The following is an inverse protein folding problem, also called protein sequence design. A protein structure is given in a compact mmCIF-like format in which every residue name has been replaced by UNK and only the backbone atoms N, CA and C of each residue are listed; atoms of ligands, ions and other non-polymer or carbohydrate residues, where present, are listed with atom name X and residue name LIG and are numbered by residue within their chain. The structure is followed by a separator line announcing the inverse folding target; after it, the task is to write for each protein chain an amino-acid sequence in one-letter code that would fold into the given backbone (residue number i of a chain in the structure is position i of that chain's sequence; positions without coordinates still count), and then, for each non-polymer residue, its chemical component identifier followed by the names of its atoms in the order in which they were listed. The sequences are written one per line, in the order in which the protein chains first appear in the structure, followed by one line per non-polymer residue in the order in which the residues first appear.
data_IF_953158589197
#
_entry.id   IF_953158589197
#
_cell.length_a   1.000
_cell.length_b   1.000
_cell.length_c   1.000
_cell.angle_alpha   90.00
_cell.angle_beta   90.00
_cell.angle_gamma   90.00
#
_symmetry.space_group_name_H-M   'P 1'
#
loop_
_entity.id
_entity.type
_entity.pdbx_description
1 polymer ?
#
# COMPACT_ATOMS: atom_id res chain seq x y z
N UNK A 1 75.69 16.06 -21.44
CA UNK A 1 74.22 16.48 -22.44
C UNK A 1 72.81 15.70 -21.99
N UNK A 2 72.08 16.25 -21.35
CA UNK A 2 70.66 15.60 -20.30
C UNK A 2 69.68 15.96 -20.77
N UNK A 3 69.20 14.83 -21.82
CA UNK A 3 67.62 15.31 -22.32
C UNK A 3 67.06 14.57 -21.76
N UNK A 4 65.78 15.46 -20.96
CA UNK A 4 64.45 14.92 -19.74
C UNK A 4 63.72 15.00 -20.45
N UNK A 5 63.14 13.84 -21.51
CA UNK A 5 61.93 13.45 -21.22
C UNK A 5 60.97 13.45 -20.50
N UNK A 6 60.10 14.53 -20.46
CA UNK A 6 58.67 14.82 -20.04
C UNK A 6 57.77 13.79 -20.10
N UNK A 7 57.43 12.91 -19.38
CA UNK A 7 56.15 12.22 -19.69
C UNK A 7 55.14 13.10 -19.46
N UNK A 8 54.03 12.93 -20.42
CA UNK A 8 52.79 14.12 -19.86
C UNK A 8 52.07 12.67 -19.91
N UNK A 9 51.61 12.89 -18.05
CA UNK A 9 50.70 11.91 -17.80
C UNK A 9 49.12 12.42 -18.49
N UNK A 10 48.64 11.62 -19.10
CA UNK A 10 47.21 12.12 -19.35
C UNK A 10 46.81 11.93 -18.61
N UNK A 11 45.81 13.02 -18.07
CA UNK A 11 44.68 13.12 -17.31
C UNK A 11 43.36 12.98 -18.37
N UNK A 12 42.89 12.21 -18.78
CA UNK A 12 41.65 12.25 -19.30
C UNK A 12 40.43 12.91 -18.50
N UNK A 13 40.12 14.14 -18.98
CA UNK A 13 39.12 14.74 -18.24
C UNK A 13 37.50 14.55 -18.72
N UNK A 14 37.64 13.91 -17.05
CA UNK A 14 35.89 13.38 -17.00
C UNK A 14 34.65 14.56 -16.88
N UNK A 15 34.46 14.89 -18.15
CA UNK A 15 33.65 16.18 -18.22
C UNK A 15 32.39 15.27 -17.95
N UNK A 16 32.02 14.81 -16.52
CA UNK A 16 30.72 14.72 -15.85
C UNK A 16 30.01 15.87 -15.77
N UNK A 17 28.73 15.90 -16.96
CA UNK A 17 27.88 17.23 -16.76
C UNK A 17 26.92 17.31 -15.47
N UNK A 18 26.94 18.38 -14.72
CA UNK A 18 26.63 18.07 -13.30
C UNK A 18 25.06 18.20 -13.27
N UNK A 19 24.44 18.35 -14.31
CA UNK A 19 23.03 18.62 -14.74
C UNK A 19 22.20 17.10 -15.34
N UNK A 20 22.96 15.83 -15.33
CA UNK A 20 22.45 14.52 -15.75
C UNK A 20 22.81 13.89 -14.26
N UNK A 21 21.38 14.08 -13.51
CA UNK A 21 21.45 13.17 -12.22
C UNK A 21 21.50 11.90 -12.97
N UNK A 22 22.32 10.52 -12.48
CA UNK A 22 21.72 9.07 -12.88
C UNK A 22 20.61 9.02 -12.66
N UNK A 23 19.84 8.55 -13.40
CA UNK A 23 18.36 7.98 -13.12
C UNK A 23 18.43 7.10 -11.73
N UNK A 24 18.59 7.14 -10.59
CA UNK A 24 18.75 6.24 -9.67
C UNK A 24 17.74 4.83 -10.06
N UNK A 25 18.13 3.05 -10.27
CA UNK A 25 17.19 2.75 -10.81
C UNK A 25 16.10 2.32 -9.25
N UNK A 26 14.97 2.57 -9.59
CA UNK A 26 14.37 2.48 -8.04
C UNK A 26 14.17 0.88 -8.24
N UNK A 27 14.93 0.76 -6.75
CA UNK A 27 15.14 -0.69 -6.34
C UNK A 27 13.22 -1.06 -5.55
N UNK A 28 13.00 -1.75 -6.49
CA UNK A 28 11.70 -2.21 -5.81
C UNK A 28 12.10 -3.36 -4.74
N UNK A 29 11.83 -3.34 -3.69
CA UNK A 29 11.95 -4.37 -3.02
C UNK A 29 10.77 -5.50 -3.04
N UNK A 30 10.99 -6.35 -3.29
CA UNK A 30 10.69 -7.67 -3.85
C UNK A 30 10.45 -8.68 -2.95
N UNK A 31 10.88 -8.26 -1.71
CA UNK A 31 10.98 -9.71 -0.70
C UNK A 31 10.22 -8.84 0.20
N UNK A 32 9.43 -7.73 0.43
CA UNK A 32 8.73 -7.52 1.63
C UNK A 32 7.48 -7.92 1.82
N UNK A 33 7.23 -8.55 3.11
CA UNK A 33 5.52 -8.44 3.05
C UNK A 33 4.90 -7.63 2.86
N UNK A 34 3.48 -8.18 2.06
CA UNK A 34 2.58 -6.83 1.60
C UNK A 34 2.01 -6.07 2.59
N UNK A 35 1.71 -6.44 4.04
CA UNK A 35 1.90 -5.58 5.41
C UNK A 35 2.64 -4.93 5.93
N UNK A 36 4.09 -4.99 5.74
CA UNK A 36 5.05 -4.30 6.02
C UNK A 36 5.30 -3.09 5.49
N UNK A 37 4.12 -2.45 4.45
CA UNK A 37 4.12 -1.23 4.09
C UNK A 37 2.89 -0.67 4.91
N UNK A 38 2.91 -0.99 5.77
CA UNK A 38 1.31 -1.15 6.12
C UNK A 38 2.03 -0.43 7.98
N UNK A 39 1.46 0.61 8.50
CA UNK A 39 1.75 1.04 9.95
C UNK A 39 1.02 0.06 10.77
N UNK A 40 2.21 -0.66 11.82
CA UNK A 40 1.47 -1.90 12.27
C UNK A 40 0.28 -1.68 13.56
N UNK A 41 0.59 -0.49 14.30
CA UNK A 41 0.06 -0.13 14.68
C UNK A 41 -2.00 0.16 14.26
N UNK A 42 -1.49 0.88 13.36
CA UNK A 42 -2.96 0.82 12.26
C UNK A 42 -3.83 -0.01 11.95
N UNK A 43 -3.31 -1.10 11.32
CA UNK A 43 -3.55 -2.85 11.08
C UNK A 43 -3.48 -3.11 12.12
N UNK A 44 -3.25 -3.05 13.28
CA UNK A 44 -3.86 -3.94 14.74
C UNK A 44 -4.95 -3.27 15.02
N UNK A 45 -5.22 -1.93 14.94
CA UNK A 45 -6.55 -1.11 15.24
C UNK A 45 -7.71 -1.74 14.55
N UNK A 46 -7.16 -1.58 12.62
CA UNK A 46 -8.23 -1.94 12.21
C UNK A 46 -8.66 -3.60 12.40
N UNK A 47 -8.05 -4.28 12.97
CA UNK A 47 -7.95 -6.05 12.71
C UNK A 47 -9.09 -6.18 13.92
N UNK A 48 -8.32 -5.20 15.17
CA UNK A 48 -9.41 -5.13 16.61
C UNK A 48 -10.68 -4.86 16.63
N UNK A 49 -11.19 -3.64 16.14
CA UNK A 49 -12.12 -2.89 15.08
C UNK A 49 -12.72 -3.60 14.57
N UNK A 50 -12.42 -4.62 13.49
CA UNK A 50 -13.01 -5.55 13.10
C UNK A 50 -13.24 -6.95 13.57
N UNK A 51 -12.93 -7.48 14.04
CA UNK A 51 -13.35 -8.80 15.50
C UNK A 51 -14.86 -7.92 16.52
N UNK A 52 -14.40 -6.95 16.84
CA UNK A 52 -15.68 -5.84 17.75
C UNK A 52 -16.83 -5.13 16.54
N UNK A 53 -16.80 -5.52 15.72
CA UNK A 53 -17.59 -4.74 14.53
C UNK A 53 -18.88 -5.19 14.84
N UNK A 54 -19.78 -4.52 15.49
CA UNK A 54 -21.17 -4.95 14.89
C UNK A 54 -21.85 -4.09 14.39
N UNK A 55 -22.82 -4.52 13.25
CA UNK A 55 -23.70 -3.23 12.59
C UNK A 55 -24.21 -2.83 13.08
N UNK A 56 -24.67 -2.65 14.30
CA UNK A 56 -25.67 -1.93 14.96
C UNK A 56 -24.64 -0.56 15.34
N UNK A 57 -23.14 -0.68 15.30
CA UNK A 57 -22.43 0.54 15.99
C UNK A 57 -22.60 1.80 14.84
N UNK A 58 -22.63 1.29 13.38
CA UNK A 58 -23.18 2.49 12.46
C UNK A 58 -24.30 3.08 12.66
N UNK A 59 -23.87 4.53 12.33
CA UNK A 59 -24.98 5.79 12.48
C UNK A 59 -26.24 5.51 11.69
N UNK A 60 -27.43 5.35 12.39
CA UNK A 60 -28.55 5.32 11.79
C UNK A 60 -28.89 6.33 10.64
N UNK A 61 -28.99 6.24 8.90
CA UNK A 61 -28.92 7.16 7.99
C UNK A 61 -30.61 7.76 7.94
N UNK A 62 -30.60 8.86 7.38
CA UNK A 62 -31.14 9.41 6.99
C UNK A 62 -32.06 9.45 5.70
N UNK A 63 -33.31 8.55 6.01
CA UNK A 63 -34.52 7.83 5.24
C UNK A 63 -35.09 8.59 4.94
N UNK A 64 -35.49 8.88 3.48
CA UNK A 64 -36.17 10.00 2.57
C UNK A 64 -37.90 9.34 2.00
N UNK A 65 -37.81 8.38 2.21
CA UNK A 65 -38.88 7.81 1.29
C UNK A 65 -39.67 6.63 1.67
N UNK A 66 -40.79 6.60 1.66
CA UNK A 66 -41.77 5.28 1.87
C UNK A 66 -41.70 4.09 1.51
N UNK A 67 -41.90 3.74 0.04
CA UNK A 67 -42.25 2.66 -0.13
C UNK A 67 -40.37 2.27 -1.05
N UNK A 68 -40.11 3.06 -1.59
CA UNK A 68 -38.41 2.83 -1.67
C UNK A 68 -37.18 3.49 -0.75
N UNK A 69 -37.03 2.73 0.27
CA UNK A 69 -36.18 3.44 1.08
C UNK A 69 -34.78 4.26 0.56
N UNK A 70 -34.79 5.48 0.36
CA UNK A 70 -33.40 5.73 -0.19
C UNK A 70 -32.73 6.56 1.74
N UNK A 71 -32.08 5.71 1.83
CA UNK A 71 -30.95 6.23 3.13
C UNK A 71 -29.45 6.95 2.59
N UNK A 72 -29.30 7.69 3.23
CA UNK A 72 -28.24 8.62 2.98
C UNK A 72 -27.32 8.58 4.14
N UNK A 73 -26.06 8.24 4.33
CA UNK A 73 -25.03 8.23 5.26
C UNK A 73 -24.11 9.23 5.03
N UNK A 74 -23.89 10.61 5.71
CA UNK A 74 -22.51 11.70 5.69
C UNK A 74 -21.37 10.79 5.77
N UNK A 75 -20.13 10.80 5.11
CA UNK A 75 -18.94 10.42 5.73
C UNK A 75 -18.66 11.05 6.56
N UNK A 76 -19.00 11.85 7.08
CA UNK A 76 -18.41 12.91 8.29
C UNK A 76 -18.97 12.20 9.95
N UNK A 77 -20.29 11.68 9.61
CA UNK A 77 -20.64 10.56 10.68
C UNK A 77 -19.74 9.13 10.60
N UNK A 78 -19.66 9.03 9.37
CA UNK A 78 -19.10 6.93 9.71
C UNK A 78 -17.37 7.34 9.83
N UNK A 79 -16.73 8.26 9.21
CA UNK A 79 -15.34 8.17 9.88
C UNK A 79 -15.04 8.06 11.38
N UNK A 80 -15.55 8.71 11.96
CA UNK A 80 -15.31 8.58 13.37
C UNK A 80 -15.60 7.05 14.55
N UNK A 81 -16.47 6.13 13.46
CA UNK A 81 -16.77 4.85 13.73
C UNK A 81 -15.54 4.20 13.27
N UNK A 82 -14.80 4.37 12.03
CA UNK A 82 -14.16 3.74 11.31
C UNK A 82 -12.70 4.18 11.52
N UNK A 83 -12.14 2.51 11.56
CA UNK A 83 -10.41 2.81 11.21
C UNK A 83 -9.90 3.73 10.54
N UNK A 84 -8.92 4.73 10.68
CA UNK A 84 -8.49 5.50 9.09
C UNK A 84 -8.01 4.62 8.56
N UNK A 85 -7.69 3.33 8.07
CA UNK A 85 -7.24 2.69 6.64
C UNK A 85 -8.69 2.03 5.77
N UNK A 86 -9.88 2.67 6.63
CA UNK A 86 -10.86 2.30 5.41
C UNK A 86 -11.85 3.66 5.08
N UNK A 87 -11.06 5.23 5.39
CA UNK A 87 -11.55 6.03 4.97
C UNK A 87 -11.13 6.33 3.80
N UNK A 88 -10.34 6.16 2.86
CA UNK A 88 -9.94 6.34 1.76
C UNK A 88 -10.96 5.20 0.82
N UNK A 89 -11.05 3.68 1.77
CA UNK A 89 -12.21 2.60 0.76
C UNK A 89 -13.24 3.26 0.77
N UNK A 90 -13.61 4.06 1.32
CA UNK A 90 -15.72 4.23 1.63
C UNK A 90 -15.69 5.18 0.78
N UNK A 91 -15.19 6.01 0.59
CA UNK A 91 -14.70 7.41 -0.49
C UNK A 91 -14.62 6.79 -2.06
N UNK A 92 -14.04 5.26 -2.28
CA UNK A 92 -13.66 4.84 -3.43
C UNK A 92 -15.06 3.61 -3.65
N UNK A 93 -16.03 3.87 -2.59
CA UNK A 93 -17.36 3.08 -3.16
C UNK A 93 -18.12 3.04 -3.73
N UNK A 94 -18.56 2.24 -4.34
CA UNK A 94 -19.54 2.59 -5.54
C UNK A 94 -20.94 3.65 -5.00
N UNK A 95 -21.68 3.01 -4.09
CA UNK A 95 -22.78 4.07 -3.28
C UNK A 95 -22.20 5.45 -2.72
N UNK A 96 -20.72 5.82 -3.08
CA UNK A 96 -20.81 7.15 -2.92
C UNK A 96 -20.93 8.25 -3.65
N UNK A 97 -21.47 9.47 -2.99
CA UNK A 97 -21.58 10.74 -4.22
C UNK A 97 -20.34 11.67 -3.76
N UNK A 98 -20.13 11.83 -4.48
CA UNK A 98 -18.87 12.98 -4.64
C UNK A 98 -19.50 14.63 -4.04
N UNK A 99 -20.29 14.78 -4.98
CA UNK A 99 -21.59 15.92 -3.87
C UNK A 99 -21.71 15.97 -2.81
N UNK A 100 -22.02 15.49 -2.17
CA UNK A 100 -22.79 15.53 -0.49
C UNK A 100 -21.54 14.50 0.23
N UNK A 101 -20.64 14.09 0.05
CA UNK A 101 -19.60 14.09 0.53
C UNK A 101 -20.31 12.65 1.42
N UNK A 102 -21.37 11.71 0.88
CA UNK A 102 -21.88 10.60 1.48
C UNK A 102 -22.18 8.86 0.86
N UNK A 103 -22.49 8.26 1.40
CA UNK A 103 -22.92 6.91 1.30
C UNK A 103 -24.58 7.36 0.46
N UNK A 104 -25.05 6.68 -0.47
CA UNK A 104 -26.67 6.41 -1.21
C UNK A 104 -26.72 4.49 -0.99
N UNK A 105 -27.59 5.06 -0.27
CA UNK A 105 -28.00 3.08 -0.61
C UNK A 105 -29.86 3.12 -0.81
N UNK A 106 -29.88 2.24 -2.09
CA UNK A 106 -31.65 1.77 -2.33
C UNK A 106 -31.97 0.77 -2.17
N UNK A 107 -33.04 0.65 -1.42
CA UNK A 107 -33.79 -0.77 -1.32
C UNK A 107 -35.56 -0.62 -1.24
N UNK A 108 -35.99 -1.67 -2.44
CA UNK A 108 -37.51 -1.37 -2.30
C UNK A 108 -37.40 -2.89 -2.59
N UNK A 109 -37.35 -3.76 -1.71
CA UNK A 109 -37.64 -5.13 -1.34
C UNK A 109 -39.25 -5.56 -1.05
N UNK A 110 -39.53 -4.81 0.33
CA UNK A 110 -40.03 -4.94 0.69
C UNK A 110 -41.61 -3.69 0.51
N UNK A 111 -42.94 -3.95 1.08
CA UNK A 111 -43.85 -3.36 1.06
C UNK A 111 -43.63 -1.85 2.27
N UNK A 112 -42.85 -2.42 3.30
CA UNK A 112 -42.82 -1.88 4.51
C UNK A 112 -41.27 -1.19 4.45
N UNK A 113 -41.28 0.22 4.90
CA UNK A 113 -40.65 0.94 4.89
C UNK A 113 -39.19 0.37 5.93
N UNK A 114 -39.92 0.29 6.81
CA UNK A 114 -38.69 -0.42 8.04
C UNK A 114 -37.61 -1.34 7.83
N UNK A 115 -38.51 -2.44 7.09
CA UNK A 115 -37.66 -3.61 6.38
C UNK A 115 -36.87 -3.42 5.56
N UNK A 116 -37.48 -2.50 4.37
CA UNK A 116 -36.41 -2.15 3.39
C UNK A 116 -35.11 -1.11 4.13
N UNK A 117 -35.53 -0.08 4.83
CA UNK A 117 -34.49 0.41 5.74
C UNK A 117 -33.28 -0.35 7.13
N UNK A 118 -33.82 -1.60 6.77
CA UNK A 118 -32.87 -2.46 7.64
C UNK A 118 -32.31 -3.51 6.41
N UNK A 119 -32.37 -3.55 5.44
CA UNK A 119 -32.00 -3.66 4.30
C UNK A 119 -30.53 -2.84 3.89
N UNK A 120 -31.08 -2.03 3.70
CA UNK A 120 -29.91 -1.02 3.70
C UNK A 120 -29.18 -0.77 4.52
N UNK A 121 -29.30 -0.52 5.62
CA UNK A 121 -28.27 -0.72 7.46
C UNK A 121 -27.19 -2.19 6.35
N UNK A 122 -28.21 -3.08 6.51
CA UNK A 122 -27.07 -4.54 6.08
C UNK A 122 -26.56 -4.16 4.89
N UNK A 123 -26.64 -3.68 3.59
CA UNK A 123 -26.08 -3.34 2.60
C UNK A 123 -24.89 -2.55 2.91
N UNK A 124 -25.33 -1.73 3.98
CA UNK A 124 -23.98 -0.65 4.55
C UNK A 124 -22.84 -1.33 5.36
N UNK A 125 -22.97 -2.58 6.24
CA UNK A 125 -22.19 -3.45 7.24
C UNK A 125 -21.77 -4.42 5.62
N UNK A 126 -22.52 -4.88 4.92
CA UNK A 126 -21.45 -5.81 3.79
C UNK A 126 -20.90 -4.87 2.86
N UNK A 127 -21.13 -3.35 2.65
CA UNK A 127 -19.63 -2.92 1.94
C UNK A 127 -18.66 -2.46 2.72
N UNK A 128 -19.20 -2.24 4.09
CA UNK A 128 -17.60 -1.75 4.90
C UNK A 128 -16.97 -3.40 5.49
N UNK A 129 -17.65 -4.34 5.27
CA UNK A 129 -16.57 -5.37 5.61
C UNK A 129 -16.03 -5.96 4.06
N UNK A 130 -16.60 -5.49 2.83
CA UNK A 130 -15.79 -5.66 1.72
C UNK A 130 -14.97 -5.06 1.50
N UNK A 131 -15.20 -3.56 1.50
CA UNK A 131 -13.81 -2.76 1.62
C UNK A 131 -12.66 -2.97 3.14
N UNK A 132 -13.25 -3.54 4.25
CA UNK A 132 -12.17 -4.29 5.25
C UNK A 132 -11.32 -5.47 4.51
N UNK A 133 -11.79 -6.02 3.22
CA UNK A 133 -10.78 -7.28 3.39
C UNK A 133 -10.10 -6.69 2.00
N UNK A 134 -10.34 -5.56 1.06
CA UNK A 134 -9.84 -5.46 0.07
C UNK A 134 -8.59 -4.31 0.92
N UNK A 135 -9.09 -3.69 1.80
CA UNK A 135 -7.87 -2.71 2.08
C UNK A 135 -7.00 -3.28 3.20
N UNK A 136 -7.74 -4.29 4.11
CA UNK A 136 -6.61 -4.94 5.44
C UNK A 136 -6.02 -6.06 4.85
N UNK A 137 -4.75 -6.03 4.74
CA UNK A 137 -4.21 -7.34 4.48
C UNK A 137 -4.44 -8.73 5.40
N UNK A 138 -4.86 -9.72 5.12
CA UNK A 138 -5.22 -10.89 6.16
C UNK A 138 -3.50 -11.32 7.25
N UNK A 139 -3.29 -11.71 8.23
CA UNK A 139 -2.49 -11.80 8.80
C UNK A 139 -1.28 -13.08 8.41
N UNK A 140 -0.65 -12.50 7.92
CA UNK A 140 0.57 -13.38 7.50
C UNK A 140 0.74 -14.52 8.69
N UNK A 141 1.13 -15.68 8.06
CA UNK A 141 1.24 -16.63 9.15
C UNK A 141 2.69 -16.20 9.48
N UNK A 142 3.37 -16.77 10.89
CA UNK A 142 4.61 -16.60 10.84
C UNK A 142 5.96 -17.83 10.59
N UNK A 143 5.56 -18.21 9.32
CA UNK A 143 6.33 -19.66 8.73
C UNK A 143 6.47 -18.55 7.59
N UNK A 144 5.66 -17.90 6.71
CA UNK A 144 5.96 -17.20 5.57
C UNK A 144 6.58 -16.15 5.69
N UNK A 145 6.33 -15.16 7.09
CA UNK A 145 7.07 -14.40 7.80
C UNK A 145 8.69 -14.63 7.41
N UNK A 146 9.21 -16.24 8.09
CA UNK A 146 10.32 -16.56 8.05
C UNK A 146 10.74 -17.20 6.32
N UNK A 147 10.13 -17.38 5.77
CA UNK A 147 10.30 -17.84 4.36
C UNK A 147 10.10 -16.68 3.58
N UNK A 148 10.01 -15.51 3.62
CA UNK A 148 10.66 -13.71 3.31
C UNK A 148 11.31 -13.52 3.64
N UNK A 149 11.96 -13.66 4.75
CA UNK A 149 13.11 -13.50 5.51
C UNK A 149 14.61 -13.92 5.06
N UNK A 150 14.20 -15.25 4.95
CA UNK A 150 15.10 -15.82 4.67
C UNK A 150 15.72 -15.97 3.13
N UNK A 151 14.15 -15.74 2.12
CA UNK A 151 14.20 -15.23 0.64
C UNK A 151 15.58 -13.92 0.80
N UNK A 152 15.06 -13.17 1.45
CA UNK A 152 15.45 -11.64 1.01
C UNK A 152 17.02 -11.65 1.78
N UNK A 153 17.07 -12.61 2.68
CA UNK A 153 18.94 -12.95 3.12
C UNK A 153 19.61 -13.48 2.03
N UNK A 154 19.17 -14.63 1.77
CA UNK A 154 19.55 -15.60 0.52
C UNK A 154 19.99 -14.59 -0.97
N UNK A 155 18.87 -13.81 -1.12
CA UNK A 155 19.10 -12.87 -2.36
C UNK A 155 20.21 -11.75 -2.16
N UNK A 156 20.23 -11.02 -0.83
CA UNK A 156 21.51 -10.48 -0.53
C UNK A 156 22.80 -10.84 -0.90
N UNK A 157 23.35 -12.32 0.02
CA UNK A 157 24.19 -12.87 -0.10
C UNK A 157 24.47 -13.41 -1.60
N UNK A 158 23.81 -13.72 -2.68
CA UNK A 158 23.64 -13.85 -3.54
C UNK A 158 24.25 -12.85 -4.68
N UNK A 159 23.78 -11.70 -4.10
CA UNK A 159 23.78 -10.30 -4.76
C UNK A 159 25.41 -9.76 -4.46
N UNK A 160 25.54 -9.94 -3.57
CA UNK A 160 27.03 -9.73 -2.76
C UNK A 160 28.27 -10.83 -3.12
N UNK A 161 27.81 -12.16 -3.32
CA UNK A 161 28.87 -12.80 -4.15
C UNK A 161 29.50 -12.22 -5.50
N UNK A 162 27.69 -12.80 -6.28
CA UNK A 162 28.19 -11.58 -8.11
C UNK A 162 29.02 -10.32 -8.00
N UNK A 163 28.50 -9.37 -6.91
CA UNK A 163 29.09 -7.84 -7.17
C UNK A 163 30.59 -8.58 -6.71
N UNK A 164 31.09 -9.21 -5.85
CA UNK A 164 32.53 -9.40 -5.86
C UNK A 164 33.05 -10.18 -6.67
N UNK A 165 32.55 -11.07 -7.08
CA UNK A 165 33.24 -12.31 -8.76
C UNK A 165 33.23 -11.24 -9.58
N UNK A 166 32.36 -9.88 -9.76
CA UNK A 166 32.54 -8.65 -11.00
C UNK A 166 33.28 -7.93 -10.93
N UNK A 167 33.69 -7.59 -9.05
CA UNK A 167 34.30 -6.35 -8.81
C UNK A 167 36.00 -7.08 -9.10
N UNK A 168 36.07 -8.40 -8.59
CA UNK A 168 37.44 -9.66 -9.07
C UNK A 168 38.01 -9.02 -10.49
N UNK A 169 36.87 -9.52 -10.80
CA UNK A 169 36.88 -10.07 -12.65
C UNK A 169 37.65 -8.31 -13.30
N UNK A 170 37.06 -7.20 -12.69
CA UNK A 170 37.43 -5.91 -13.39
C UNK A 170 38.73 -5.29 -12.67
N UNK A 171 39.25 -6.12 -11.60
CA UNK A 171 40.26 -5.89 -11.31
C UNK A 171 41.19 -6.31 -12.04
N UNK A 172 41.12 -7.93 -12.19
CA UNK A 172 42.28 -8.50 -13.12
C UNK A 172 42.84 -8.18 -14.57
N UNK A 173 41.75 -7.07 -14.74
CA UNK A 173 41.69 -6.95 -16.16
C UNK A 173 42.35 -5.57 -16.20
N UNK A 174 42.35 -4.73 -15.23
CA UNK A 174 43.76 -3.43 -14.95
C UNK A 174 44.88 -4.06 -15.65
N UNK A 175 45.60 -3.50 -16.08
CA UNK A 175 47.03 -3.72 -16.84
C UNK A 175 47.97 -3.28 -15.15
N UNK A 176 48.75 -4.41 -15.22
CA UNK A 176 49.64 -4.12 -14.43
C UNK A 176 50.58 -2.97 -15.19
N UNK A 177 51.42 -1.83 -14.46
CA UNK A 177 52.19 -1.21 -14.73
C UNK A 177 53.40 -1.48 -14.21
N UNK A 178 54.61 -1.94 -14.67
CA UNK A 178 55.67 -2.43 -14.40
C UNK A 178 56.48 -1.31 -15.17
#
# INVERSE_FOLDING_TARGET
MKLAASFLRSVRPALGNPLVRPLQPIRWARYQAFEAEFDSEELERARSWHKAFDGSQLPKGQTTTESKAVTVWPVKDLLPVLPKLLHRGIRESKYYTARSDSLTLQAQTHRQRDANTEENQQKLVDEVKRIFQETVPGETSPDKKKKHAEIAKSFNEGRLKQKKQLSSKKQSRRPSFD
#
